data_IF_231336295959
#
_entry.id   IF_231336295959
#
_cell.length_a   1.000
_cell.length_b   1.000
_cell.length_c   1.000
_cell.angle_alpha   90.00
_cell.angle_beta   90.00
_cell.angle_gamma   90.00
#
_symmetry.space_group_name_H-M   'P 1'
#
loop_
_entity.id
_entity.type
_entity.pdbx_description
1 polymer ?
#
# COMPACT_ATOMS: atom_id res chain seq x y z
N UNK A 1 -39.56 18.96 -17.22
CA UNK A 1 -38.13 17.83 -16.90
C UNK A 1 -37.99 17.09 -15.45
N UNK A 2 -38.82 15.97 -15.75
CA UNK A 2 -39.06 15.35 -14.15
C UNK A 2 -38.00 15.00 -13.78
N UNK A 3 -37.68 15.32 -12.66
CA UNK A 3 -36.59 14.79 -11.68
C UNK A 3 -36.48 13.41 -11.02
N UNK A 4 -36.80 12.42 -11.46
CA UNK A 4 -37.05 11.06 -10.71
C UNK A 4 -35.78 10.49 -9.61
N UNK A 5 -35.45 11.07 -8.88
CA UNK A 5 -34.32 10.65 -8.06
C UNK A 5 -34.65 8.94 -7.93
N UNK A 6 -33.40 8.16 -8.45
CA UNK A 6 -33.32 6.51 -8.26
C UNK A 6 -32.47 7.16 -6.69
N UNK A 7 -33.96 6.21 -6.23
CA UNK A 7 -33.35 5.66 -4.90
C UNK A 7 -32.75 4.33 -5.07
N UNK A 8 -31.03 4.30 -4.50
CA UNK A 8 -30.48 2.90 -4.84
C UNK A 8 -31.08 2.00 -3.78
N UNK A 9 -31.83 1.01 -3.46
CA UNK A 9 -31.55 0.21 -2.57
C UNK A 9 -30.58 -0.50 -2.20
N UNK A 10 -29.86 -0.26 -1.20
CA UNK A 10 -28.76 -0.94 -0.84
C UNK A 10 -28.51 -3.06 -0.40
N UNK A 11 -30.03 -2.91 -0.03
CA UNK A 11 -30.53 -4.15 0.96
C UNK A 11 -29.95 -5.75 0.38
N UNK A 12 -29.95 -5.00 -0.72
CA UNK A 12 -29.66 -6.60 -2.10
C UNK A 12 -28.68 -6.79 -1.86
N UNK A 13 -27.36 -5.87 -1.32
CA UNK A 13 -25.70 -6.11 -1.14
C UNK A 13 -25.10 -6.88 0.34
N UNK A 14 -26.68 -6.82 1.06
CA UNK A 14 -25.96 -7.74 2.59
C UNK A 14 -25.48 -8.75 1.83
N UNK A 15 -24.12 -9.08 2.64
CA UNK A 15 -23.90 -10.12 2.54
C UNK A 15 -24.89 -11.64 3.02
N UNK A 16 -25.43 -12.72 2.13
CA UNK A 16 -25.99 -14.14 3.10
C UNK A 16 -24.82 -14.36 3.95
N UNK A 17 -25.24 -14.80 4.86
CA UNK A 17 -24.69 -15.40 5.97
C UNK A 17 -24.31 -17.29 5.60
N UNK A 18 -23.90 -17.38 4.41
CA UNK A 18 -23.56 -18.96 3.80
C UNK A 18 -23.08 -19.70 5.17
N UNK A 19 -23.83 -20.64 6.33
CA UNK A 19 -23.33 -21.56 7.20
C UNK A 19 -22.36 -22.24 6.12
N UNK A 20 -21.49 -22.47 6.61
CA UNK A 20 -20.45 -23.35 6.07
C UNK A 20 -21.27 -24.78 6.29
N UNK A 21 -21.10 -25.88 5.47
CA UNK A 21 -21.78 -27.08 5.53
C UNK A 21 -21.01 -28.29 6.46
N UNK A 22 -21.60 -28.65 7.33
CA UNK A 22 -20.88 -29.69 8.54
C UNK A 22 -20.41 -30.93 7.65
N UNK A 23 -20.78 -31.34 6.17
CA UNK A 23 -20.32 -32.06 5.46
C UNK A 23 -18.49 -32.17 4.82
N UNK A 24 -18.85 -30.76 4.53
CA UNK A 24 -17.66 -29.99 3.72
C UNK A 24 -16.52 -30.19 5.13
N UNK A 25 -16.88 -29.20 6.02
CA UNK A 25 -16.16 -29.60 7.39
C UNK A 25 -15.23 -30.81 7.83
N UNK A 26 -16.05 -31.85 7.93
CA UNK A 26 -15.54 -33.11 7.81
C UNK A 26 -14.58 -33.72 6.73
N UNK A 27 -14.73 -33.29 5.25
CA UNK A 27 -14.00 -33.88 4.29
C UNK A 27 -12.46 -33.36 4.75
N UNK A 28 -12.40 -31.64 4.69
CA UNK A 28 -11.40 -31.13 5.07
C UNK A 28 -10.81 -31.63 5.83
N UNK A 29 -11.32 -32.09 7.29
CA UNK A 29 -10.48 -32.82 8.64
C UNK A 29 -9.75 -33.84 7.60
N UNK A 30 -10.78 -34.97 7.29
CA UNK A 30 -9.63 -36.00 6.86
C UNK A 30 -8.69 -35.85 5.75
N UNK A 31 -8.60 -34.85 5.13
CA UNK A 31 -7.59 -34.59 4.36
C UNK A 31 -6.75 -33.64 4.91
N UNK A 32 -6.77 -32.90 6.17
CA UNK A 32 -5.80 -32.40 6.91
C UNK A 32 -4.99 -33.04 7.73
N UNK A 33 -5.48 -34.40 8.14
CA UNK A 33 -4.96 -35.32 9.22
C UNK A 33 -4.26 -36.25 7.95
N UNK A 34 -4.78 -36.83 6.73
CA UNK A 34 -3.76 -37.58 5.61
C UNK A 34 -2.74 -36.71 5.29
N UNK A 35 -2.49 -35.65 5.18
CA UNK A 35 -1.28 -34.47 4.84
C UNK A 35 -0.69 -33.97 6.12
N UNK A 36 -0.81 -34.28 7.60
CA UNK A 36 -0.16 -33.99 8.17
C UNK A 36 -0.44 -32.67 9.01
N UNK A 37 -1.72 -32.34 8.64
CA UNK A 37 -2.01 -31.11 9.41
C UNK A 37 -2.78 -30.83 9.84
N UNK A 38 -2.85 -30.01 11.03
CA UNK A 38 -4.29 -29.92 12.10
C UNK A 38 -5.24 -28.65 12.06
N UNK A 39 -6.13 -29.34 12.03
CA UNK A 39 -7.14 -28.46 11.65
C UNK A 39 -7.88 -27.23 12.65
N UNK A 40 -7.55 -26.51 12.78
CA UNK A 40 -8.21 -25.04 13.61
C UNK A 40 -9.31 -24.79 13.00
N UNK A 41 -10.74 -25.03 13.25
CA UNK A 41 -11.83 -24.85 12.97
C UNK A 41 -11.93 -23.53 14.34
N UNK A 42 -12.26 -22.51 13.58
CA UNK A 42 -12.44 -21.48 14.59
C UNK A 42 -13.74 -21.41 15.24
N UNK A 43 -14.14 -21.35 16.53
CA UNK A 43 -15.29 -21.54 17.28
C UNK A 43 -16.21 -20.89 16.66
N UNK A 44 -17.81 -21.17 16.15
CA UNK A 44 -18.48 -20.17 15.37
C UNK A 44 -19.32 -19.17 16.94
N UNK A 45 -18.16 -18.20 16.39
CA UNK A 45 -19.01 -16.93 17.77
C UNK A 45 -20.40 -16.62 16.80
N UNK A 46 -21.26 -16.63 18.00
CA UNK A 46 -22.52 -16.26 17.96
C UNK A 46 -22.29 -15.07 17.97
N UNK A 47 -22.49 -14.03 16.75
CA UNK A 47 -22.33 -12.77 16.37
C UNK A 47 -24.02 -11.73 17.15
N UNK A 48 -24.06 -11.74 18.96
CA UNK A 48 -24.83 -11.24 18.90
C UNK A 48 -24.67 -11.05 20.56
N UNK A 49 -23.23 -9.99 20.79
CA UNK A 49 -23.34 -9.41 22.37
C UNK A 49 -22.41 -8.21 21.94
N UNK A 50 -22.85 -7.16 22.17
CA UNK A 50 -21.71 -6.04 22.79
C UNK A 50 -20.27 -6.03 23.29
N UNK A 51 -19.52 -5.49 22.53
CA UNK A 51 -17.76 -5.31 22.04
C UNK A 51 -17.85 -4.47 23.53
N UNK A 52 -16.94 -5.08 24.41
CA UNK A 52 -16.69 -3.99 25.81
C UNK A 52 -15.16 -3.51 25.34
N UNK A 53 -14.74 -2.56 25.09
CA UNK A 53 -13.29 -1.75 25.11
C UNK A 53 -12.54 -2.69 25.36
N UNK A 54 -11.26 -2.33 24.75
CA UNK A 54 -9.97 -2.75 25.08
C UNK A 54 -9.28 -2.09 26.86
N UNK A 55 -9.07 -2.69 27.69
CA UNK A 55 -8.29 -2.20 28.81
C UNK A 55 -6.41 -2.78 28.55
N UNK A 56 -5.32 -1.39 28.35
CA UNK A 56 -3.95 -1.77 27.66
C UNK A 56 -3.36 -2.71 28.61
N UNK A 57 -2.33 -3.39 28.50
CA UNK A 57 -1.43 -3.97 29.83
C UNK A 57 -1.58 -5.25 29.35
N UNK A 58 -0.91 -5.99 28.50
CA UNK A 58 0.23 -6.93 28.93
C UNK A 58 0.66 -7.91 27.41
N UNK A 59 2.01 -7.12 27.36
CA UNK A 59 3.40 -7.58 26.31
C UNK A 59 3.41 -9.08 26.99
N UNK A 60 3.58 -9.96 26.20
CA UNK A 60 4.40 -11.28 26.39
C UNK A 60 5.24 -11.32 25.15
N UNK A 61 6.74 -11.46 25.97
CA UNK A 61 7.84 -11.40 25.52
C UNK A 61 7.98 -12.16 24.25
N UNK A 62 9.37 -11.93 22.97
CA UNK A 62 8.91 -12.76 21.72
C UNK A 62 10.15 -13.96 22.58
N UNK A 63 10.19 -14.88 22.27
CA UNK A 63 10.57 -16.51 22.34
C UNK A 63 11.82 -15.97 20.59
N UNK A 64 13.19 -16.67 21.24
CA UNK A 64 14.16 -16.33 19.94
C UNK A 64 13.78 -17.55 19.03
N UNK A 65 14.19 -17.15 17.81
CA UNK A 65 13.82 -17.85 16.10
C UNK A 65 14.82 -18.99 15.93
N UNK A 66 13.96 -20.09 16.20
CA UNK A 66 14.89 -21.63 15.64
C UNK A 66 15.37 -21.44 14.42
N UNK A 67 16.59 -21.91 13.68
CA UNK A 67 17.05 -22.05 12.35
C UNK A 67 15.90 -23.31 11.58
N UNK A 68 16.34 -22.58 9.91
CA UNK A 68 15.49 -23.96 9.44
C UNK A 68 16.59 -24.50 8.84
N UNK A 69 15.87 -25.95 9.00
CA UNK A 69 16.51 -27.23 8.38
C UNK A 69 16.28 -27.12 7.21
N UNK A 70 17.18 -27.22 6.01
CA UNK A 70 16.81 -27.29 4.36
C UNK A 70 15.83 -28.53 4.52
N UNK A 71 14.87 -28.69 3.16
CA UNK A 71 14.45 -29.62 2.72
C UNK A 71 14.22 -29.29 1.42
N UNK A 72 14.73 -30.10 0.51
CA UNK A 72 14.57 -30.33 -0.82
C UNK A 72 13.13 -31.00 -0.62
N UNK A 73 12.40 -30.23 -1.98
CA UNK A 73 11.03 -30.59 -2.14
C UNK A 73 10.61 -29.85 -3.33
N UNK A 74 10.25 -30.55 -4.37
CA UNK A 74 9.64 -29.66 -5.50
C UNK A 74 8.33 -29.25 -5.28
N UNK A 75 7.90 -27.80 -5.64
CA UNK A 75 6.74 -26.87 -5.58
C UNK A 75 6.97 -25.75 -4.89
N UNK A 76 8.16 -25.17 -5.13
CA UNK A 76 7.91 -23.97 -5.04
C UNK A 76 6.90 -23.17 -4.94
N UNK A 77 6.01 -22.87 -3.91
CA UNK A 77 4.74 -21.58 -3.54
C UNK A 77 5.85 -20.64 -3.49
N UNK A 78 5.73 -19.77 -4.66
CA UNK A 78 6.13 -18.52 -5.00
C UNK A 78 6.44 -17.38 -4.06
N UNK A 79 7.38 -17.48 -3.02
CA UNK A 79 7.46 -16.69 -2.06
C UNK A 79 7.42 -15.72 -2.50
N UNK A 80 6.40 -14.97 -2.25
CA UNK A 80 6.71 -13.15 -3.03
C UNK A 80 8.10 -13.32 -2.80
N UNK A 81 8.82 -13.25 -4.02
CA UNK A 81 9.76 -12.54 -3.71
C UNK A 81 10.44 -11.86 -3.04
N UNK A 82 10.72 -11.66 -1.68
CA UNK A 82 11.57 -9.97 -0.99
C UNK A 82 11.76 -8.90 -2.12
N UNK A 83 11.44 -7.96 -2.40
CA UNK A 83 11.38 -6.91 -3.53
C UNK A 83 12.81 -6.86 -3.16
N UNK A 84 13.43 -7.28 -3.95
CA UNK A 84 14.71 -7.18 -4.30
C UNK A 84 14.95 -5.22 -4.59
N UNK A 85 14.95 -4.68 -3.40
CA UNK A 85 15.51 -3.09 -3.90
C UNK A 85 16.75 -3.21 -4.56
N UNK A 86 16.91 -2.66 -5.70
CA UNK A 86 18.02 -3.00 -6.36
C UNK A 86 18.08 -1.05 -5.90
N UNK A 87 19.22 -1.29 -5.42
CA UNK A 87 19.65 0.27 -4.06
C UNK A 87 20.42 1.40 -4.84
N UNK A 88 19.21 1.17 -6.05
CA UNK A 88 19.67 2.41 -7.22
C UNK A 88 18.61 3.90 -6.57
N UNK A 89 17.49 3.52 -6.25
CA UNK A 89 16.58 4.41 -6.23
C UNK A 89 16.25 4.72 -4.62
N UNK A 90 16.40 5.92 -4.36
CA UNK A 90 15.54 5.96 -2.43
C UNK A 90 14.37 7.04 -2.86
N UNK A 91 13.35 5.87 -2.16
CA UNK A 91 12.00 6.62 -1.50
C UNK A 91 12.40 8.29 -0.81
N UNK A 92 11.56 8.91 -1.55
CA UNK A 92 11.76 10.06 -0.34
C UNK A 92 10.08 10.46 -0.26
N UNK A 93 9.54 11.04 0.58
CA UNK A 93 8.31 12.09 1.16
C UNK A 93 8.58 13.84 1.33
N UNK A 94 8.04 14.49 0.57
CA UNK A 94 7.76 15.81 0.50
C UNK A 94 6.27 16.57 0.61
N UNK A 95 6.34 17.45 1.38
CA UNK A 95 4.84 17.85 1.05
C UNK A 95 4.94 19.52 0.49
N UNK A 96 3.93 19.40 -0.83
CA UNK A 96 4.10 20.27 -1.97
C UNK A 96 2.80 21.20 -1.73
N UNK A 97 2.87 22.76 -2.28
CA UNK A 97 1.62 23.00 -2.69
C UNK A 97 1.08 22.26 -3.63
N UNK A 98 -0.54 22.77 -3.50
CA UNK A 98 -1.22 21.93 -5.05
C UNK A 98 -1.03 22.27 -6.42
N UNK A 99 -0.54 23.53 -6.03
CA UNK A 99 0.01 24.34 -7.58
C UNK A 99 1.11 23.79 -8.12
N UNK A 100 2.28 23.32 -7.10
CA UNK A 100 3.24 22.80 -7.16
C UNK A 100 3.27 21.65 -8.11
N UNK A 101 2.73 20.60 -7.44
CA UNK A 101 2.21 19.71 -7.49
C UNK A 101 1.62 19.05 -8.43
N UNK A 102 0.51 20.34 -9.46
CA UNK A 102 -0.03 20.39 -10.44
C UNK A 102 1.23 20.67 -11.88
N UNK A 103 2.09 21.60 -11.09
CA UNK A 103 3.17 21.74 -12.41
C UNK A 103 3.64 20.38 -12.43
N UNK A 104 4.14 20.00 -11.82
CA UNK A 104 4.82 19.19 -11.44
C UNK A 104 4.54 17.67 -12.42
N UNK A 105 3.41 17.33 -12.50
CA UNK A 105 2.71 16.50 -13.27
C UNK A 105 2.49 17.18 -14.66
N UNK A 106 2.24 18.60 -15.06
CA UNK A 106 2.23 19.35 -16.54
C UNK A 106 3.52 19.11 -17.43
N UNK A 107 4.62 19.36 -16.16
CA UNK A 107 5.71 19.40 -17.02
C UNK A 107 6.57 17.97 -17.28
N UNK A 108 6.26 16.81 -16.21
CA UNK A 108 6.04 15.44 -16.75
C UNK A 108 5.34 14.89 -17.86
N UNK A 109 3.91 15.26 -17.99
CA UNK A 109 3.51 14.93 -19.43
C UNK A 109 4.21 16.07 -20.54
N UNK A 110 4.82 17.25 -20.60
CA UNK A 110 5.44 18.08 -21.32
C UNK A 110 6.68 17.43 -22.00
N UNK A 111 7.66 17.16 -21.06
CA UNK A 111 8.66 17.00 -21.10
C UNK A 111 8.45 15.36 -21.40
N UNK A 112 7.52 14.71 -21.58
CA UNK A 112 6.99 12.76 -21.49
C UNK A 112 8.26 12.32 -20.76
N UNK A 113 8.12 12.71 -19.88
CA UNK A 113 8.95 11.82 -18.69
C UNK A 113 7.96 10.63 -18.31
N UNK A 114 8.64 9.41 -17.97
CA UNK A 114 8.48 7.94 -17.36
C UNK A 114 8.00 8.12 -16.03
N UNK A 115 8.78 9.06 -14.89
CA UNK A 115 8.69 8.89 -13.98
C UNK A 115 8.89 10.55 -13.59
N UNK A 116 8.03 10.78 -12.33
CA UNK A 116 8.52 12.32 -12.04
C UNK A 116 9.40 12.61 -10.99
N UNK A 117 10.47 11.56 -10.68
CA UNK A 117 12.02 12.14 -10.52
C UNK A 117 12.46 12.42 -11.64
N UNK A 118 12.44 12.51 -12.63
CA UNK A 118 13.03 12.58 -14.01
C UNK A 118 13.19 14.11 -13.72
N UNK A 119 11.12 14.69 -14.05
CA UNK A 119 11.40 16.17 -13.80
C UNK A 119 12.13 16.73 -12.40
N UNK A 120 12.55 15.94 -11.57
CA UNK A 120 13.07 16.93 -10.33
C UNK A 120 14.50 16.73 -10.74
N UNK A 121 14.79 15.96 -11.39
CA UNK A 121 16.57 15.80 -11.83
C UNK A 121 16.87 16.74 -12.88
N UNK A 122 15.66 16.85 -13.39
CA UNK A 122 16.00 18.58 -14.50
C UNK A 122 16.14 19.75 -13.94
N UNK A 123 15.26 19.58 -12.92
CA UNK A 123 15.05 20.63 -12.36
C UNK A 123 16.49 21.15 -11.63
N UNK A 124 16.65 19.97 -10.43
CA UNK A 124 18.02 19.94 -9.50
C UNK A 124 19.05 20.38 -11.15
N UNK A 125 19.28 19.70 -11.79
CA UNK A 125 20.24 19.81 -13.17
C UNK A 125 20.44 21.69 -13.31
N UNK A 126 19.19 22.18 -13.69
CA UNK A 126 19.13 23.94 -13.73
C UNK A 126 19.78 24.59 -12.83
N UNK A 127 19.15 24.25 -11.70
CA UNK A 127 19.29 24.75 -10.32
C UNK A 127 21.19 24.46 -10.10
N UNK A 128 21.95 23.16 -10.42
CA UNK A 128 23.40 23.58 -10.10
C UNK A 128 23.96 24.09 -11.51
N UNK A 129 23.29 24.20 -12.21
CA UNK A 129 24.16 25.02 -13.40
C UNK A 129 23.65 26.93 -13.42
N UNK A 130 22.48 26.91 -12.60
CA UNK A 130 23.03 28.47 -12.42
C UNK A 130 23.67 28.87 -10.98
N UNK A 131 23.87 27.72 -9.96
CA UNK A 131 24.80 27.83 -8.59
C UNK A 131 26.42 28.22 -9.91
N UNK A 132 26.70 27.19 -10.47
CA UNK A 132 27.99 26.86 -11.17
C UNK A 132 28.36 28.43 -12.05
N UNK A 133 27.27 29.10 -12.51
CA UNK A 133 27.24 30.26 -13.20
C UNK A 133 27.37 31.35 -12.35
N UNK A 134 27.07 31.49 -10.69
CA UNK A 134 27.38 32.19 -10.39
C UNK A 134 25.73 33.35 -9.73
N UNK A 135 24.59 32.49 -10.31
CA UNK A 135 23.33 33.20 -10.49
C UNK A 135 23.07 32.39 -8.82
N UNK A 136 22.43 33.43 -8.30
CA UNK A 136 22.03 33.07 -6.64
C UNK A 136 20.02 33.02 -7.47
N UNK A 137 19.75 31.26 -7.20
CA UNK A 137 18.45 30.72 -7.60
C UNK A 137 17.68 31.03 -6.95
N UNK A 138 17.62 31.88 -5.53
CA UNK A 138 16.78 32.33 -4.91
C UNK A 138 15.99 34.01 -5.46
N UNK A 139 17.44 34.54 -6.10
CA UNK A 139 16.94 35.80 -5.96
C UNK A 139 16.01 35.87 -7.73
N UNK A 140 16.66 35.07 -8.18
CA UNK A 140 15.90 34.95 -9.60
C UNK A 140 14.40 34.24 -9.52
N UNK A 141 14.31 33.37 -8.76
CA UNK A 141 12.69 32.84 -7.73
C UNK A 141 12.23 34.27 -7.71
N UNK A 142 12.44 34.81 -6.45
CA UNK A 142 11.81 36.27 -6.17
C UNK A 142 11.27 36.53 -7.72
N UNK A 143 12.12 37.14 -8.63
CA UNK A 143 11.99 38.17 -9.89
C UNK A 143 11.13 37.96 -10.27
N UNK A 144 10.91 36.18 -10.89
CA UNK A 144 10.05 35.80 -11.37
C UNK A 144 8.99 35.52 -10.40
N UNK A 145 8.79 35.40 -9.01
CA UNK A 145 6.99 35.50 -8.79
C UNK A 145 6.99 36.83 -8.59
N UNK A 146 7.60 38.22 -8.80
CA UNK A 146 7.14 39.30 -8.89
C UNK A 146 7.02 39.55 -10.51
N UNK A 147 7.17 39.09 -11.01
CA UNK A 147 7.07 39.24 -12.70
C UNK A 147 5.72 38.57 -12.95
N UNK A 148 5.16 37.86 -12.29
CA UNK A 148 4.23 36.75 -12.73
C UNK A 148 2.95 37.31 -11.63
N UNK A 149 2.80 38.42 -10.53
CA UNK A 149 2.05 38.30 -9.75
C UNK A 149 1.45 40.02 -10.28
#
# INVERSE_FOLDING_TARGET
MSTHNIRLDLDEFKPEAKKADPAAKASVEKLAEATGFKTRHAPEQTRNEPKPSPKPDSLPAPAAPVAPVASEGEGEARRRGRKRTTNRNTPFAVKLKVETNNLIYEFADRLECNAIAEVLELALGALQKELDEGIDPRARAAEQAAAQG
#
